data_IF_818522851740
#
_entry.id   IF_818522851740
#
_cell.length_a   1.000
_cell.length_b   1.000
_cell.length_c   1.000
_cell.angle_alpha   90.00
_cell.angle_beta   90.00
_cell.angle_gamma   90.00
#
_symmetry.space_group_name_H-M   'P 1'
#
loop_
_entity.id
_entity.type
_entity.pdbx_description
1 polymer ?
#
# COMPACT_ATOMS: atom_id res chain seq x y z
N UNK A 1 -33.97 14.69 56.75
CA UNK A 1 -34.86 15.30 55.68
C UNK A 1 -33.72 15.70 54.77
N UNK A 2 -34.05 14.67 53.95
CA UNK A 2 -33.05 14.62 52.65
C UNK A 2 -33.60 15.95 51.69
N UNK A 3 -32.78 16.83 51.63
CA UNK A 3 -33.17 18.13 50.82
C UNK A 3 -33.74 17.87 49.51
N UNK A 4 -34.35 18.76 48.59
CA UNK A 4 -34.58 18.82 47.34
C UNK A 4 -33.28 19.07 46.19
N UNK A 5 -32.34 19.59 47.40
CA UNK A 5 -30.78 20.01 46.50
C UNK A 5 -29.65 18.51 46.75
N UNK A 6 -29.95 17.79 47.61
CA UNK A 6 -29.45 16.28 47.34
C UNK A 6 -29.49 15.71 45.91
N UNK A 7 -30.94 15.58 45.80
CA UNK A 7 -31.82 14.69 44.53
C UNK A 7 -31.22 15.53 43.51
N UNK A 8 -31.10 16.67 43.08
CA UNK A 8 -30.39 17.43 42.04
C UNK A 8 -28.82 17.45 41.82
N UNK A 9 -28.52 17.47 43.13
CA UNK A 9 -26.71 16.82 42.80
C UNK A 9 -26.83 15.25 42.67
N UNK A 10 -27.91 14.28 42.85
CA UNK A 10 -27.54 13.21 42.75
C UNK A 10 -27.82 12.61 41.33
N UNK A 11 -28.66 13.40 40.52
CA UNK A 11 -29.28 13.46 38.99
C UNK A 11 -28.07 13.68 38.53
N UNK A 12 -27.31 15.47 38.86
CA UNK A 12 -26.41 15.42 37.53
C UNK A 12 -24.89 14.22 37.71
N UNK A 13 -24.76 13.90 38.62
CA UNK A 13 -24.13 13.22 39.15
C UNK A 13 -24.34 11.93 38.22
N UNK A 14 -24.70 11.50 38.04
CA UNK A 14 -25.47 10.15 37.50
C UNK A 14 -25.55 10.67 35.94
N UNK A 15 -25.78 11.79 35.54
CA UNK A 15 -26.15 11.94 33.80
C UNK A 15 -24.41 12.36 33.40
N UNK A 16 -23.44 12.57 34.65
CA UNK A 16 -22.27 12.81 33.98
C UNK A 16 -21.95 11.30 34.26
N UNK A 17 -22.43 10.71 34.99
CA UNK A 17 -21.50 9.43 35.32
C UNK A 17 -21.74 8.60 33.51
N UNK A 18 -22.99 8.81 32.87
CA UNK A 18 -23.56 7.98 31.68
C UNK A 18 -22.61 8.66 30.75
N UNK A 19 -23.09 9.94 30.42
CA UNK A 19 -22.16 10.40 29.79
C UNK A 19 -20.40 10.15 29.26
N UNK A 20 -19.84 9.98 30.01
CA UNK A 20 -18.72 9.33 30.56
C UNK A 20 -18.37 7.93 30.15
N UNK A 21 -19.28 7.10 30.35
CA UNK A 21 -19.52 5.85 30.23
C UNK A 21 -19.47 5.39 28.52
N UNK A 22 -20.57 6.23 27.95
CA UNK A 22 -21.04 6.80 26.91
C UNK A 22 -19.53 7.13 25.99
N UNK A 23 -18.86 8.25 26.31
CA UNK A 23 -17.69 8.14 25.89
C UNK A 23 -17.23 7.80 25.51
N UNK A 24 -16.48 6.45 26.65
CA UNK A 24 -15.27 5.88 26.71
C UNK A 24 -15.78 4.54 26.03
N UNK A 25 -17.21 3.99 25.68
CA UNK A 25 -17.39 3.02 24.62
C UNK A 25 -17.13 3.89 23.54
N UNK A 26 -17.33 4.99 23.10
CA UNK A 26 -16.75 5.30 21.92
C UNK A 26 -15.46 5.31 21.21
N UNK A 27 -14.60 5.91 22.24
CA UNK A 27 -13.48 5.87 22.59
C UNK A 27 -12.87 4.28 22.32
N UNK A 28 -13.48 3.69 22.82
CA UNK A 28 -12.86 1.95 22.93
C UNK A 28 -13.16 1.62 21.61
N UNK A 29 -13.98 1.53 20.97
CA UNK A 29 -14.90 1.63 19.90
C UNK A 29 -13.73 1.85 18.56
N UNK A 30 -13.60 3.02 18.64
CA UNK A 30 -12.58 4.05 17.81
C UNK A 30 -10.95 3.34 18.22
N UNK A 31 -10.63 3.07 18.98
CA UNK A 31 -9.27 3.11 19.70
C UNK A 31 -8.75 1.80 18.71
N UNK A 32 -9.20 0.82 18.49
CA UNK A 32 -8.74 -0.30 17.30
C UNK A 32 -8.27 0.21 15.94
N UNK A 33 -8.84 1.08 15.26
CA UNK A 33 -8.74 2.01 13.93
C UNK A 33 -7.81 2.84 14.54
N UNK A 34 -8.10 3.68 15.51
CA UNK A 34 -6.72 4.67 15.69
C UNK A 34 -5.60 4.07 15.43
N UNK A 35 -5.63 3.23 16.58
CA UNK A 35 -4.31 2.18 17.00
C UNK A 35 -3.22 1.80 15.68
N UNK A 36 -4.29 1.06 14.62
CA UNK A 36 -4.24 0.52 13.14
C UNK A 36 -3.70 1.48 12.62
N UNK A 37 -3.74 3.08 12.30
CA UNK A 37 -3.12 3.88 11.68
C UNK A 37 -1.55 5.05 12.64
N UNK A 38 -1.82 4.23 13.96
CA UNK A 38 -0.20 5.04 14.64
C UNK A 38 -0.66 6.07 15.45
N UNK A 39 -2.29 6.60 15.49
CA UNK A 39 -2.71 7.65 16.19
C UNK A 39 -3.15 7.37 17.56
N UNK A 40 -2.72 6.10 18.03
CA UNK A 40 -2.52 5.79 19.62
C UNK A 40 -2.54 6.84 20.51
N UNK A 41 -1.71 7.90 20.34
CA UNK A 41 -1.92 8.96 20.92
C UNK A 41 -3.07 10.00 20.99
N UNK A 42 -3.82 9.96 20.25
CA UNK A 42 -5.22 10.40 19.90
C UNK A 42 -6.59 10.14 20.74
N UNK A 43 -6.08 8.78 20.85
CA UNK A 43 -6.86 7.98 22.33
C UNK A 43 -6.48 8.16 23.41
N UNK A 44 -5.47 8.36 24.13
CA UNK A 44 -4.98 9.09 25.10
C UNK A 44 -5.51 9.72 25.41
N UNK A 45 -5.21 11.12 24.22
CA UNK A 45 -6.24 12.35 24.53
C UNK A 45 -7.13 12.39 24.82
N UNK A 46 -8.19 11.80 24.20
CA UNK A 46 -9.61 11.72 24.07
C UNK A 46 -9.78 11.01 25.54
N UNK A 47 -8.79 10.05 26.18
CA UNK A 47 -9.07 9.50 27.31
C UNK A 47 -9.04 10.87 28.13
N UNK A 48 -7.69 11.40 28.40
CA UNK A 48 -8.12 12.68 29.00
C UNK A 48 -8.78 13.53 29.38
N UNK A 49 -9.22 14.18 28.09
CA UNK A 49 -10.84 14.77 28.18
C UNK A 49 -11.86 14.05 28.42
N UNK A 50 -12.17 12.63 28.65
CA UNK A 50 -12.82 11.63 29.23
C UNK A 50 -12.71 11.67 31.14
N UNK A 51 -11.67 12.37 31.41
CA UNK A 51 -11.54 12.75 32.50
C UNK A 51 -10.86 11.58 33.41
N UNK A 52 -9.89 10.48 33.06
CA UNK A 52 -9.09 9.59 32.93
C UNK A 52 -8.49 10.02 33.59
N UNK A 53 -7.28 9.52 34.84
CA UNK A 53 -5.91 9.28 35.13
C UNK A 53 -5.06 10.17 34.33
N UNK A 54 -4.92 11.51 34.49
CA UNK A 54 -3.76 12.19 33.44
C UNK A 54 -2.41 11.69 33.55
N UNK A 55 -1.80 11.19 34.61
CA UNK A 55 -0.77 10.54 34.57
C UNK A 55 0.00 8.96 33.90
N UNK A 56 -1.27 8.81 33.64
CA UNK A 56 -1.55 7.08 32.88
C UNK A 56 -1.64 7.44 31.71
N UNK A 57 -2.24 8.36 31.36
CA UNK A 57 -2.66 9.20 29.68
C UNK A 57 -1.41 9.88 29.48
N UNK A 58 -0.73 10.55 29.88
CA UNK A 58 0.74 11.04 29.79
C UNK A 58 1.87 10.18 29.33
N UNK A 59 2.01 9.49 30.20
CA UNK A 59 3.07 8.11 29.65
C UNK A 59 2.64 7.84 28.49
N UNK A 60 1.03 7.56 28.45
CA UNK A 60 1.34 6.69 26.96
C UNK A 60 1.44 8.00 25.96
N UNK A 61 0.92 9.22 25.89
CA UNK A 61 1.38 10.06 24.53
C UNK A 61 2.58 10.38 24.69
N UNK A 62 3.75 10.26 25.92
CA UNK A 62 4.78 9.85 25.93
C UNK A 62 5.79 9.22 24.82
N UNK A 63 4.98 7.96 25.32
CA UNK A 63 5.69 6.83 23.99
C UNK A 63 5.02 6.48 22.78
N UNK A 64 3.88 7.18 22.87
CA UNK A 64 3.36 6.83 21.42
C UNK A 64 3.62 8.24 20.73
N UNK A 65 3.92 9.33 20.96
CA UNK A 65 3.89 10.09 20.14
C UNK A 65 5.19 11.41 20.35
N UNK A 66 5.90 11.12 21.51
CA UNK A 66 7.40 12.24 22.22
C UNK A 66 8.29 11.63 21.25
N UNK A 67 8.02 10.58 21.67
CA UNK A 67 9.24 9.76 21.80
C UNK A 67 9.77 9.09 19.81
N UNK A 68 8.41 8.79 19.10
CA UNK A 68 8.80 8.69 18.02
C UNK A 68 8.73 10.09 17.27
N UNK A 69 8.48 11.62 17.69
CA UNK A 69 8.45 12.65 16.96
C UNK A 69 10.05 13.00 17.38
N UNK A 70 10.56 12.79 18.55
CA UNK A 70 12.15 13.12 18.92
C UNK A 70 12.66 12.35 17.76
N UNK A 71 12.57 11.04 17.35
CA UNK A 71 13.11 10.01 16.43
C UNK A 71 13.19 10.70 15.20
N UNK A 72 11.88 11.49 14.77
CA UNK A 72 12.00 12.26 13.03
C UNK A 72 12.71 13.24 13.46
N UNK A 73 12.88 14.50 14.38
CA UNK A 73 13.02 15.24 14.81
C UNK A 73 14.99 15.27 14.72
N UNK A 74 15.29 14.27 15.30
CA UNK A 74 16.80 13.46 14.97
C UNK A 74 17.52 13.49 14.06
N UNK A 75 16.59 12.64 13.35
CA UNK A 75 16.95 11.92 12.06
C UNK A 75 17.08 13.23 11.46
N UNK A 76 15.52 14.36 10.70
CA UNK A 76 15.69 15.40 10.08
C UNK A 76 17.04 16.17 10.50
N UNK A 77 17.41 16.56 11.75
CA UNK A 77 18.45 17.46 11.78
C UNK A 77 20.07 16.81 11.57
N UNK A 78 20.05 15.05 11.62
CA UNK A 78 21.04 14.58 11.31
C UNK A 78 21.23 14.57 9.65
N UNK A 79 20.17 14.66 8.99
CA UNK A 79 19.86 14.70 7.82
C UNK A 79 20.35 16.39 7.17
N UNK A 80 19.83 17.10 7.79
CA UNK A 80 20.09 18.87 7.66
C UNK A 80 21.22 18.84 7.66
N UNK A 81 22.31 18.43 8.79
CA UNK A 81 23.50 18.18 9.06
C UNK A 81 24.68 18.21 7.94
N UNK A 82 24.06 16.63 7.91
CA UNK A 82 25.13 15.46 6.83
C UNK A 82 25.11 15.91 5.54
N UNK A 83 23.62 16.71 4.51
CA UNK A 83 23.29 16.71 3.47
C UNK A 83 24.23 17.55 2.43
N UNK A 84 24.44 18.66 3.09
CA UNK A 84 25.35 19.92 2.60
C UNK A 84 26.75 19.55 2.39
N UNK A 85 27.07 18.43 3.15
CA UNK A 85 28.85 17.80 3.20
C UNK A 85 29.15 16.76 2.26
N UNK A 86 27.94 15.98 1.80
CA UNK A 86 28.12 15.55 0.48
C UNK A 86 28.07 15.86 -0.66
N UNK A 87 28.92 16.62 -1.35
CA UNK A 87 28.90 16.83 -2.76
C UNK A 87 29.26 15.81 -3.77
N UNK A 88 27.93 15.57 -4.93
CA UNK A 88 28.46 14.37 -5.85
C UNK A 88 28.23 15.43 -7.29
N UNK A 89 28.32 14.62 -8.17
CA UNK A 89 28.61 15.59 -9.84
C UNK A 89 27.64 15.74 -9.95
N UNK A 90 26.20 15.92 -9.28
CA UNK A 90 24.75 16.81 -9.35
C UNK A 90 24.64 17.91 -8.73
N UNK A 91 25.56 18.12 -7.78
CA UNK A 91 25.68 19.20 -6.98
C UNK A 91 25.48 18.43 -5.33
N UNK A 92 25.28 18.89 -4.30
CA UNK A 92 25.44 19.01 -2.93
C UNK A 92 23.94 18.02 -2.70
N UNK A 93 23.99 17.00 -1.76
CA UNK A 93 23.09 15.90 -1.55
C UNK A 93 21.64 17.26 -1.06
N UNK A 94 20.81 17.29 -1.30
CA UNK A 94 19.44 18.13 -0.94
C UNK A 94 19.08 17.72 0.66
N UNK A 95 18.83 18.35 1.44
CA UNK A 95 17.95 18.67 2.69
C UNK A 95 16.63 18.78 2.91
N UNK A 96 16.30 18.38 3.72
CA UNK A 96 14.65 18.04 4.24
C UNK A 96 14.10 19.49 3.93
N UNK A 97 14.42 20.70 3.67
CA UNK A 97 13.74 22.24 3.38
C UNK A 97 13.78 21.87 1.65
N UNK A 98 14.87 21.38 1.27
CA UNK A 98 14.85 21.91 0.02
C UNK A 98 13.69 20.16 -0.97
N UNK A 99 13.60 19.15 -0.38
CA UNK A 99 12.55 17.89 -0.84
C UNK A 99 11.71 18.34 -0.48
N UNK A 100 11.18 18.95 0.30
CA UNK A 100 9.51 19.90 0.73
C UNK A 100 9.59 20.97 -0.16
N UNK A 101 10.67 21.40 -0.51
CA UNK A 101 9.97 22.82 -1.94
C UNK A 101 9.76 21.93 -2.73
N UNK A 102 10.52 20.85 -2.92
CA UNK A 102 10.29 20.19 -4.66
C UNK A 102 9.32 19.08 -4.49
N UNK A 103 8.68 19.11 -3.29
CA UNK A 103 7.56 18.15 -2.88
C UNK A 103 6.42 19.23 -3.84
N UNK A 104 6.32 20.20 -3.20
CA UNK A 104 5.41 20.85 -3.52
C UNK A 104 5.12 21.83 -4.92
N UNK A 105 6.76 22.16 -5.40
CA UNK A 105 6.66 21.69 -7.19
C UNK A 105 6.05 20.95 -8.17
N UNK A 106 6.31 19.79 -7.48
CA UNK A 106 5.74 18.18 -8.63
C UNK A 106 4.49 18.60 -7.93
N UNK A 107 3.84 18.56 -7.44
CA UNK A 107 2.16 18.90 -6.63
C UNK A 107 2.06 19.94 -7.59
N UNK A 108 2.16 21.50 -7.48
CA UNK A 108 2.02 22.22 -8.84
C UNK A 108 2.43 22.30 -10.06
N UNK A 109 3.33 21.38 -10.60
CA UNK A 109 3.38 20.56 -11.61
C UNK A 109 2.08 19.97 -12.43
N UNK A 110 1.62 19.20 -11.28
CA UNK A 110 0.35 18.01 -11.39
C UNK A 110 -0.74 19.12 -11.91
N UNK A 111 -1.03 19.87 -11.07
CA UNK A 111 -2.43 20.98 -10.82
C UNK A 111 -2.21 21.53 -12.28
N UNK A 112 -1.19 22.11 -13.39
CA UNK A 112 -1.11 23.07 -14.37
C UNK A 112 -0.95 21.88 -15.14
N UNK A 113 -0.80 20.37 -14.97
CA UNK A 113 -0.67 19.79 -16.36
C UNK A 113 -2.54 19.53 -16.27
N UNK A 114 -3.34 18.95 -15.46
CA UNK A 114 -4.68 19.39 -15.17
C UNK A 114 -5.58 20.19 -15.79
N UNK A 115 -5.14 20.83 -15.46
CA UNK A 115 -5.42 22.15 -16.10
C UNK A 115 -5.55 22.75 -17.73
N UNK A 116 -3.88 21.99 -18.08
CA UNK A 116 -4.06 21.88 -19.70
C UNK A 116 -4.84 20.80 -20.23
N UNK A 117 -4.81 19.75 -19.69
CA UNK A 117 -5.83 18.44 -19.62
C UNK A 117 -7.36 18.45 -19.47
N UNK A 118 -7.73 19.98 -19.15
CA UNK A 118 -9.29 20.23 -19.26
C UNK A 118 -9.48 21.03 -20.62
N UNK A 119 -8.21 21.73 -20.48
CA UNK A 119 -8.19 23.14 -21.64
C UNK A 119 -8.19 22.33 -23.05
N UNK A 120 -7.56 21.45 -23.23
CA UNK A 120 -7.73 20.56 -24.11
C UNK A 120 -8.90 19.82 -24.77
N UNK A 121 -9.28 19.34 -23.45
CA UNK A 121 -10.82 18.32 -23.50
C UNK A 121 -12.03 19.64 -23.76
N UNK A 122 -12.00 20.65 -23.46
CA UNK A 122 -12.68 21.72 -23.72
C UNK A 122 -12.52 22.41 -25.20
N UNK A 123 -11.39 22.68 -25.69
CA UNK A 123 -11.30 22.52 -26.89
C UNK A 123 -11.57 21.95 -28.03
N UNK A 124 -11.45 20.66 -27.48
CA UNK A 124 -11.86 19.26 -28.42
C UNK A 124 -13.52 19.14 -28.84
N UNK A 125 -14.01 19.59 -27.59
CA UNK A 125 -15.60 19.28 -27.74
C UNK A 125 -15.71 20.77 -27.78
N UNK A 126 -16.16 21.52 -28.34
CA UNK A 126 -16.04 22.87 -28.90
C UNK A 126 -15.86 23.42 -30.16
N UNK A 127 -14.60 22.14 -30.72
CA UNK A 127 -13.92 21.76 -32.02
C UNK A 127 -15.84 20.79 -32.47
N UNK A 128 -15.60 19.72 -31.84
CA UNK A 128 -16.63 18.37 -32.02
C UNK A 128 -17.78 19.25 -31.89
N UNK A 129 -18.74 20.17 -31.12
CA UNK A 129 -19.97 20.55 -31.14
C UNK A 129 -20.19 21.39 -32.78
N UNK A 130 -18.98 21.90 -33.05
CA UNK A 130 -19.39 22.71 -34.58
C UNK A 130 -19.06 21.60 -35.61
N UNK A 131 -18.73 20.44 -35.87
CA UNK A 131 -18.60 20.01 -36.97
C UNK A 131 -19.98 19.18 -36.88
N UNK A 132 -21.09 18.64 -35.71
CA UNK A 132 -22.11 18.98 -35.60
C UNK A 132 -22.86 19.65 -36.16
N UNK A 133 -22.86 20.56 -35.72
CA UNK A 133 -24.00 22.38 -36.02
C UNK A 133 -23.48 22.05 -37.82
N UNK A 134 -22.81 21.97 -38.22
CA UNK A 134 -22.04 22.11 -39.88
C UNK A 134 -22.91 21.02 -40.16
N UNK A 135 -23.50 19.61 -40.10
CA UNK A 135 -23.93 18.49 -40.44
C UNK A 135 -22.93 17.35 -40.92
N UNK A 136 -21.79 17.78 -40.93
CA UNK A 136 -20.14 16.82 -40.43
C UNK A 136 -20.01 15.84 -39.35
N UNK A 137 -20.98 15.04 -38.82
CA UNK A 137 -20.51 13.92 -38.03
C UNK A 137 -19.41 13.52 -38.08
N UNK A 138 -18.84 12.89 -39.36
CA UNK A 138 -17.98 12.00 -39.47
C UNK A 138 -17.25 12.78 -39.14
N UNK A 139 -16.56 14.25 -39.26
CA UNK A 139 -15.34 14.88 -38.43
C UNK A 139 -15.11 14.49 -37.17
N UNK A 140 -16.26 14.40 -36.46
CA UNK A 140 -15.90 14.22 -35.12
C UNK A 140 -15.29 13.21 -34.49
N UNK A 141 -13.72 13.54 -33.62
CA UNK A 141 -12.86 12.79 -33.06
C UNK A 141 -12.67 13.06 -32.18
N UNK A 142 -12.75 12.00 -30.92
CA UNK A 142 -12.22 11.81 -29.69
C UNK A 142 -11.17 11.49 -29.36
N UNK A 143 -9.76 12.49 -29.11
CA UNK A 143 -8.55 11.85 -28.71
C UNK A 143 -8.27 12.00 -27.07
N UNK A 144 -7.51 10.84 -26.59
CA UNK A 144 -7.18 10.73 -25.20
C UNK A 144 -5.69 11.80 -25.53
N UNK A 145 -6.07 12.51 -23.93
CA UNK A 145 -4.73 13.44 -23.76
C UNK A 145 -3.72 12.73 -23.89
N UNK A 146 -2.41 13.29 -24.60
CA UNK A 146 -1.34 12.95 -24.53
C UNK A 146 -0.40 13.90 -23.90
N UNK A 147 -0.22 14.15 -22.64
CA UNK A 147 0.22 14.72 -21.93
C UNK A 147 1.36 13.92 -21.12
N UNK A 148 2.32 14.41 -20.58
CA UNK A 148 3.23 13.76 -19.36
C UNK A 148 2.65 13.45 -18.46
N UNK A 149 2.47 12.16 -17.85
CA UNK A 149 2.23 11.40 -16.56
C UNK A 149 3.09 12.44 -15.78
N UNK A 150 2.11 12.65 -14.75
CA UNK A 150 3.02 13.14 -13.68
C UNK A 150 3.56 12.89 -12.12
N UNK A 151 3.93 13.39 -11.25
CA UNK A 151 4.56 12.48 -10.11
C UNK A 151 3.13 11.61 -9.54
N UNK A 152 2.10 12.44 -9.37
CA UNK A 152 0.73 12.01 -8.97
C UNK A 152 0.42 10.77 -9.44
N UNK A 153 0.43 11.07 -11.22
CA UNK A 153 -0.10 9.88 -11.93
C UNK A 153 0.72 8.53 -11.60
N UNK A 154 2.15 8.74 -11.88
CA UNK A 154 2.56 7.84 -11.62
C UNK A 154 2.83 6.71 -10.01
N UNK A 155 2.42 7.54 -9.22
CA UNK A 155 1.45 6.89 -7.95
C UNK A 155 1.04 5.81 -7.89
N UNK A 156 -0.43 6.24 -8.47
CA UNK A 156 -1.46 5.45 -9.00
C UNK A 156 -0.82 4.73 -10.14
N UNK A 157 -0.21 4.94 -10.74
CA UNK A 157 0.69 3.57 -11.79
C UNK A 157 0.82 2.27 -10.80
N UNK A 158 1.78 2.84 -9.94
CA UNK A 158 2.35 2.05 -9.26
C UNK A 158 1.71 1.18 -8.23
N UNK A 159 0.74 2.03 -7.52
CA UNK A 159 -0.21 1.17 -7.04
C UNK A 159 -0.96 0.67 -7.28
N UNK A 160 -1.66 0.85 -8.91
CA UNK A 160 -2.16 -0.41 -9.82
C UNK A 160 -1.49 -1.63 -10.38
N UNK A 161 -0.11 -1.04 -10.15
CA UNK A 161 0.47 -2.56 -10.83
C UNK A 161 0.99 -3.13 -9.67
N UNK A 162 1.51 -2.81 -8.38
CA UNK A 162 1.38 -3.95 -7.52
C UNK A 162 0.10 -4.46 -6.38
N UNK A 163 -1.19 -3.72 -6.64
CA UNK A 163 -2.50 -4.38 -6.78
C UNK A 163 -2.68 -5.45 -7.56
N UNK A 164 -2.52 -5.39 -8.63
CA UNK A 164 -2.43 -6.31 -10.00
C UNK A 164 -1.54 -7.67 -9.57
N UNK A 165 -0.31 -7.31 -9.33
CA UNK A 165 0.50 -8.28 -9.00
C UNK A 165 0.22 -9.06 -8.08
N UNK A 166 0.19 -8.47 -6.94
CA UNK A 166 -0.37 -8.85 -5.90
C UNK A 166 -1.69 -9.80 -5.66
N UNK A 167 -2.94 -9.37 -6.31
CA UNK A 167 -3.64 -10.23 -6.34
C UNK A 167 -3.78 -11.21 -7.35
N UNK A 168 -2.94 -11.52 -8.14
CA UNK A 168 -3.01 -12.43 -9.05
C UNK A 168 -2.00 -13.47 -7.90
N UNK A 169 -0.66 -12.74 -7.48
CA UNK A 169 -0.26 -13.80 -6.66
C UNK A 169 -0.71 -14.14 -5.53
N UNK A 170 -1.40 -13.70 -5.02
CA UNK A 170 -2.11 -14.13 -3.89
C UNK A 170 -3.23 -15.73 -4.26
N UNK A 171 -3.98 -14.98 -5.70
CA UNK A 171 -5.12 -16.26 -6.05
C UNK A 171 -4.23 -17.28 -6.45
N UNK A 172 -3.11 -17.18 -6.72
CA UNK A 172 -2.01 -18.50 -7.27
C UNK A 172 -1.48 -19.25 -5.49
N UNK A 173 -1.04 -18.21 -4.84
CA UNK A 173 -0.54 -19.17 -3.52
C UNK A 173 -1.44 -19.62 -2.58
N UNK A 174 -2.49 -18.69 -2.73
CA UNK A 174 -3.62 -19.45 -1.47
C UNK A 174 -3.94 -21.00 -1.60
N UNK A 175 -4.71 -21.03 -2.78
CA UNK A 175 -4.78 -22.47 -3.26
C UNK A 175 -3.87 -23.37 -2.76
N UNK A 176 -2.70 -22.89 -3.67
CA UNK A 176 -1.60 -23.93 -3.51
C UNK A 176 -0.78 -23.68 -2.03
N UNK A 177 -0.91 -23.26 -1.50
CA UNK A 177 -0.37 -23.40 -0.12
C UNK A 177 -1.81 -24.11 0.87
N UNK A 178 -2.87 -24.18 0.62
CA UNK A 178 -3.95 -24.85 0.85
C UNK A 178 -3.50 -26.17 0.57
N UNK A 179 -3.30 -26.80 -0.87
CA UNK A 179 -3.24 -27.54 -0.96
C UNK A 179 -1.89 -28.75 -0.13
N UNK A 180 -0.36 -27.94 -0.30
CA UNK A 180 0.64 -28.05 0.24
C UNK A 180 0.65 -28.21 1.38
N UNK A 181 -0.31 -27.35 2.33
CA UNK A 181 -0.76 -27.73 3.80
C UNK A 181 -1.46 -28.88 3.94
N UNK A 182 -2.29 -29.68 3.34
CA UNK A 182 -2.92 -30.34 3.52
C UNK A 182 -2.29 -31.79 3.08
N UNK A 183 -1.52 -31.78 2.16
CA UNK A 183 -1.31 -32.94 1.52
C UNK A 183 0.31 -33.01 1.32
N UNK A 184 0.81 -34.01 2.69
CA UNK A 184 2.47 -34.26 2.40
C UNK A 184 3.34 -34.17 0.87
N UNK A 185 2.48 -35.33 0.32
CA UNK A 185 3.05 -35.30 -0.82
C UNK A 185 3.26 -33.99 -2.19
N UNK A 186 2.49 -33.48 -1.89
CA UNK A 186 2.02 -31.71 -2.69
C UNK A 186 3.15 -30.90 -2.22
N UNK A 187 3.54 -31.06 -0.85
CA UNK A 187 4.60 -30.11 -0.29
C UNK A 187 5.90 -30.41 -0.54
N UNK A 188 6.11 -32.40 -0.15
CA UNK A 188 7.19 -32.60 -0.93
C UNK A 188 7.54 -32.50 -1.90
N UNK A 189 6.62 -32.87 -3.28
CA UNK A 189 6.83 -32.47 -4.59
C UNK A 189 6.98 -30.52 -4.89
N UNK A 190 6.73 -29.50 -4.12
CA UNK A 190 6.55 -28.47 -4.73
C UNK A 190 7.89 -27.81 -3.78
N UNK A 191 8.17 -27.84 -2.94
CA UNK A 191 8.84 -27.13 -1.47
C UNK A 191 10.57 -27.29 -2.36
N UNK A 192 10.83 -28.25 -2.85
CA UNK A 192 12.53 -27.65 -3.60
C UNK A 192 12.56 -26.80 -4.89
N UNK A 193 11.39 -26.54 -5.65
CA UNK A 193 10.99 -25.65 -6.58
C UNK A 193 10.42 -24.34 -5.62
N UNK A 194 10.12 -24.25 -4.69
CA UNK A 194 9.86 -22.85 -3.75
C UNK A 194 11.01 -22.69 -3.25
N UNK A 195 12.10 -23.13 -2.79
CA UNK A 195 13.24 -23.18 -2.55
C UNK A 195 14.40 -22.24 -3.28
N UNK A 196 14.00 -23.23 -4.75
CA UNK A 196 14.87 -22.44 -6.02
C UNK A 196 14.12 -21.43 -6.04
N UNK A 197 13.25 -20.95 -6.75
CA UNK A 197 12.98 -19.99 -7.00
C UNK A 197 12.16 -18.80 -5.64
N UNK A 198 12.13 -19.18 -4.38
CA UNK A 198 12.14 -18.12 -3.72
C UNK A 198 13.07 -16.93 -3.62
N UNK A 199 14.51 -17.21 -3.74
CA UNK A 199 15.63 -16.59 -3.90
C UNK A 199 15.87 -15.73 -5.27
N UNK A 200 15.11 -15.54 -5.86
CA UNK A 200 15.40 -14.89 -7.32
C UNK A 200 15.14 -13.31 -7.62
N UNK A 201 15.87 -12.94 -7.67
CA UNK A 201 15.94 -11.34 -8.18
C UNK A 201 14.85 -11.16 -9.29
N UNK A 202 14.45 -10.13 -9.02
CA UNK A 202 13.60 -9.10 -9.98
C UNK A 202 14.14 -9.61 -11.29
N UNK A 203 15.62 -8.69 -11.26
CA UNK A 203 16.41 -8.15 -11.87
C UNK A 203 16.36 -9.62 -12.56
N UNK A 204 16.48 -10.80 -12.75
CA UNK A 204 16.81 -12.39 -13.32
C UNK A 204 15.69 -12.59 -14.02
N UNK A 205 14.18 -12.26 -13.20
CA UNK A 205 13.10 -12.66 -13.91
C UNK A 205 12.67 -11.71 -14.89
N UNK A 206 12.82 -10.29 -14.91
CA UNK A 206 12.35 -9.26 -15.74
C UNK A 206 12.56 -9.43 -17.10
N UNK A 207 14.00 -9.73 -17.83
CA UNK A 207 14.19 -10.51 -18.95
C UNK A 207 13.02 -11.80 -19.89
N UNK A 208 13.32 -12.44 -18.94
CA UNK A 208 12.30 -13.77 -19.12
C UNK A 208 11.06 -13.71 -19.52
N UNK A 209 10.49 -12.48 -18.41
CA UNK A 209 8.83 -12.19 -18.27
C UNK A 209 8.83 -11.34 -19.66
N UNK A 210 9.95 -10.56 -19.95
CA UNK A 210 9.92 -9.50 -20.88
C UNK A 210 9.63 -10.23 -22.34
N UNK A 211 10.36 -10.87 -22.53
CA UNK A 211 10.60 -12.01 -23.72
C UNK A 211 9.00 -12.84 -24.37
N UNK A 212 8.05 -13.36 -22.94
CA UNK A 212 7.22 -14.43 -22.86
C UNK A 212 6.00 -13.26 -23.08
N UNK A 213 5.71 -12.28 -22.31
CA UNK A 213 4.89 -10.92 -22.59
C UNK A 213 4.59 -10.35 -23.94
N UNK A 214 5.85 -10.53 -24.36
CA UNK A 214 6.25 -9.72 -25.84
C UNK A 214 5.76 -10.54 -27.02
N UNK A 215 6.23 -11.77 -26.91
CA UNK A 215 5.96 -12.61 -27.58
C UNK A 215 3.88 -13.32 -27.73
N UNK A 216 3.80 -13.09 -26.36
CA UNK A 216 2.29 -13.32 -26.32
C UNK A 216 1.03 -12.35 -26.34
N UNK A 217 1.47 -11.36 -25.87
CA UNK A 217 0.76 -9.93 -25.41
C UNK A 217 0.87 -9.61 -26.69
N UNK A 218 -0.41 -9.03 -27.64
CA UNK A 218 -0.15 -7.78 -28.57
C UNK A 218 -0.79 -6.56 -27.57
N UNK A 219 -0.38 -5.46 -27.96
CA UNK A 219 -0.79 -4.16 -26.99
C UNK A 219 -2.02 -4.00 -27.59
N UNK A 220 -3.54 -4.38 -27.55
CA UNK A 220 -4.47 -3.77 -28.16
C UNK A 220 -5.24 -2.56 -27.61
N UNK A 221 -5.18 -2.39 -25.91
CA UNK A 221 -5.57 -1.31 -25.61
C UNK A 221 -4.85 -0.82 -24.38
N UNK A 222 -5.23 0.95 -24.35
CA UNK A 222 -4.62 1.93 -23.58
C UNK A 222 -5.05 1.77 -22.31
N UNK A 223 -5.30 1.01 -21.66
CA UNK A 223 -5.88 0.90 -20.16
C UNK A 223 -5.04 -0.15 -19.73
N UNK A 224 -4.11 -1.36 -20.44
CA UNK A 224 -3.15 -2.16 -20.02
C UNK A 224 -1.68 -2.28 -20.99
N UNK A 225 -1.00 -1.37 -20.90
CA UNK A 225 0.42 -1.68 -21.52
C UNK A 225 0.94 -2.40 -21.19
N UNK A 226 1.99 -3.05 -22.16
CA UNK A 226 2.64 -4.03 -21.98
C UNK A 226 3.61 -3.92 -20.89
N UNK A 227 4.36 -2.72 -20.50
CA UNK A 227 5.09 -2.49 -19.57
C UNK A 227 4.63 -2.39 -18.21
N UNK A 228 3.21 -2.65 -18.03
CA UNK A 228 2.35 -2.74 -16.68
C UNK A 228 2.49 -4.07 -16.50
N UNK A 229 1.76 -4.97 -17.46
CA UNK A 229 2.26 -6.82 -17.74
C UNK A 229 3.07 -7.53 -16.69
N UNK A 230 4.26 -6.72 -17.62
CA UNK A 230 5.80 -7.35 -17.52
C UNK A 230 5.98 -6.84 -15.99
N UNK A 231 5.90 -5.87 -15.49
CA UNK A 231 5.73 -5.22 -14.02
C UNK A 231 5.15 -6.36 -13.16
N UNK A 232 3.71 -6.66 -13.55
CA UNK A 232 2.91 -6.52 -12.42
C UNK A 232 3.22 -8.32 -12.29
N UNK A 233 3.38 -9.02 -13.78
CA UNK A 233 4.13 -10.61 -13.59
C UNK A 233 5.21 -10.59 -13.15
N UNK A 234 6.38 -9.64 -13.50
CA UNK A 234 7.42 -9.57 -12.10
C UNK A 234 7.13 -9.80 -11.05
N UNK A 235 5.90 -8.46 -10.30
CA UNK A 235 5.76 -8.56 -9.02
C UNK A 235 4.97 -9.91 -8.31
N UNK A 236 4.37 -10.63 -9.13
CA UNK A 236 3.46 -11.96 -9.10
C UNK A 236 4.72 -12.77 -8.83
N UNK A 237 5.64 -12.97 -10.10
CA UNK A 237 6.73 -14.06 -9.28
C UNK A 237 7.20 -13.63 -8.20
N UNK A 238 7.73 -13.04 -7.87
CA UNK A 238 9.22 -12.31 -6.56
C UNK A 238 7.92 -12.84 -5.45
N UNK A 239 6.48 -11.81 -5.35
CA UNK A 239 6.08 -11.84 -4.25
C UNK A 239 4.83 -12.83 -3.52
N UNK A 240 4.98 -13.70 -4.72
CA UNK A 240 3.57 -14.81 -4.14
C UNK A 240 4.34 -15.78 -3.23
N UNK A 241 5.86 -16.23 -2.86
CA UNK A 241 6.08 -16.82 -2.09
C UNK A 241 5.73 -17.29 -0.31
N UNK A 242 5.71 -15.68 0.11
CA UNK A 242 5.12 -15.62 1.40
C UNK A 242 3.97 -15.71 1.58
N UNK A 243 2.82 -15.65 1.18
CA UNK A 243 1.88 -15.89 1.40
C UNK A 243 1.74 -17.89 0.84
N UNK A 244 2.31 -18.15 -0.03
CA UNK A 244 2.22 -19.57 -0.31
C UNK A 244 2.74 -19.94 0.66
N UNK A 245 3.86 -20.20 1.37
CA UNK A 245 4.32 -20.60 2.55
C UNK A 245 3.84 -20.21 3.73
N UNK A 246 2.89 -19.55 4.25
CA UNK A 246 2.38 -19.22 5.23
C UNK A 246 0.74 -19.78 5.18
N UNK A 247 0.55 -19.70 4.64
CA UNK A 247 -0.99 -20.28 3.96
C UNK A 247 -0.41 -21.64 3.99
N UNK A 248 0.61 -22.39 3.77
CA UNK A 248 0.59 -23.93 3.90
C UNK A 248 1.34 -24.34 5.26
N UNK A 249 1.74 -23.66 6.14
CA UNK A 249 2.17 -23.97 6.96
C UNK A 249 0.97 -23.06 8.30
N UNK A 250 0.23 -22.27 8.06
CA UNK A 250 -1.17 -22.34 8.23
C UNK A 250 -2.04 -23.47 8.62
N UNK A 251 -1.79 -24.16 7.22
CA UNK A 251 -3.08 -25.19 7.24
C UNK A 251 -2.29 -26.45 7.76
N UNK A 252 -0.95 -26.57 7.83
CA UNK A 252 -0.55 -27.57 8.73
C UNK A 252 -0.33 -27.62 10.09
N UNK A 253 -0.77 -26.55 10.77
CA UNK A 253 -0.95 -25.92 12.27
C UNK A 253 -1.96 -26.36 12.34
N UNK A 254 -2.98 -26.76 11.45
CA UNK A 254 -4.44 -26.97 12.31
C UNK A 254 -4.57 -28.48 13.37
N UNK A 255 -5.29 -28.00 14.25
CA UNK A 255 -5.55 -29.64 15.12
C UNK A 255 -6.18 -30.37 14.54
N UNK A 256 -5.76 -31.35 14.76
CA UNK A 256 -6.01 -32.61 14.05
C UNK A 256 -7.39 -32.99 14.42
N UNK A 257 -7.84 -32.75 16.01
CA UNK A 257 -8.94 -33.00 16.12
C UNK A 257 -10.18 -31.66 15.35
N UNK A 258 -9.76 -31.14 14.84
CA UNK A 258 -11.01 -30.10 14.62
C UNK A 258 -11.18 -30.46 12.96
N UNK A 259 -10.10 -31.24 12.45
CA UNK A 259 -10.13 -32.14 10.92
C UNK A 259 -10.83 -33.23 10.80
N UNK A 260 -10.60 -34.14 12.26
CA UNK A 260 -11.22 -35.67 12.73
C UNK A 260 -12.68 -35.24 13.15
N UNK A 261 -13.24 -33.65 13.34
CA UNK A 261 -14.62 -33.83 13.17
C UNK A 261 -15.24 -33.27 12.11
N UNK A 262 -14.58 -32.67 11.30
CA UNK A 262 -14.95 -32.88 9.64
C UNK A 262 -15.35 -34.13 8.79
N UNK A 263 -14.48 -35.01 9.14
CA UNK A 263 -14.71 -36.27 9.01
C UNK A 263 -15.57 -37.08 9.41
N UNK A 264 -16.13 -36.99 10.75
CA UNK A 264 -17.21 -37.65 11.43
C UNK A 264 -18.31 -37.16 11.10
N UNK A 265 -18.22 -35.72 10.60
CA UNK A 265 -19.36 -35.32 10.13
C UNK A 265 -19.49 -35.09 8.30
N UNK A 266 -18.92 -36.21 8.11
CA UNK A 266 -18.58 -36.57 6.87
C UNK A 266 -18.99 -35.47 5.95
N UNK A 267 -18.11 -34.33 6.36
CA UNK A 267 -18.04 -33.15 5.25
C UNK A 267 -17.42 -33.23 3.87
N UNK A 268 -18.19 -32.40 3.04
CA UNK A 268 -17.32 -32.69 1.34
C UNK A 268 -15.76 -32.16 1.45
N UNK A 269 -15.02 -31.82 0.75
CA UNK A 269 -13.64 -31.40 0.59
C UNK A 269 -13.79 -30.17 0.60
N UNK A 270 -14.96 -29.75 -0.52
CA UNK A 270 -15.01 -28.06 -0.47
C UNK A 270 -15.63 -27.69 1.00
N UNK A 271 -16.41 -28.17 1.68
CA UNK A 271 -16.98 -27.46 2.79
C UNK A 271 -16.08 -27.69 3.76
N UNK A 272 -15.04 -28.74 4.07
CA UNK A 272 -14.11 -28.79 4.97
C UNK A 272 -12.95 -27.70 4.95
N UNK A 273 -12.25 -27.33 3.16
CA UNK A 273 -11.58 -26.21 3.43
C UNK A 273 -12.18 -24.97 3.40
N UNK A 274 -13.60 -24.76 3.17
CA UNK A 274 -14.31 -23.17 3.37
C UNK A 274 -14.55 -22.83 5.01
N UNK A 275 -14.97 -23.95 5.90
CA UNK A 275 -15.54 -23.77 6.85
C UNK A 275 -14.54 -24.15 8.15
N UNK A 276 -13.23 -25.48 8.10
CA UNK A 276 -12.86 -25.62 8.68
C UNK A 276 -11.17 -24.95 9.04
N UNK A 277 -10.81 -25.38 7.43
CA UNK A 277 -8.73 -24.68 7.06
C UNK A 277 -9.12 -23.22 6.90
N UNK A 278 -10.13 -23.06 5.74
CA UNK A 278 -9.88 -21.55 5.86
C UNK A 278 -9.87 -20.58 6.92
N UNK A 279 -10.49 -20.51 7.65
CA UNK A 279 -10.82 -19.66 8.60
C UNK A 279 -9.94 -19.84 9.58
N UNK A 280 -9.27 -21.15 10.02
CA UNK A 280 -8.51 -22.06 10.92
C UNK A 280 -7.39 -20.85 10.58
N UNK A 281 -6.91 -21.62 8.95
CA UNK A 281 -5.71 -20.67 8.41
C UNK A 281 -5.45 -19.07 8.59
N UNK A 282 -6.34 -18.77 8.40
CA UNK A 282 -7.14 -17.08 8.34
C UNK A 282 -5.79 -16.37 8.71
N UNK A 283 -5.77 -16.12 10.02
CA UNK A 283 -4.35 -15.08 10.90
C UNK A 283 -2.79 -15.99 9.74
N UNK A 284 -2.79 -16.90 9.91
CA UNK A 284 -0.96 -16.82 8.89
C UNK A 284 -1.03 -16.94 7.26
N UNK A 285 -2.45 -17.07 6.81
CA UNK A 285 -2.79 -16.59 6.09
C UNK A 285 -2.63 -14.57 5.56
N UNK A 286 -2.97 -14.07 6.33
CA UNK A 286 -3.04 -12.63 6.48
C UNK A 286 -1.34 -12.29 6.73
N UNK A 287 -0.71 -12.67 7.30
CA UNK A 287 0.69 -12.68 7.82
C UNK A 287 1.00 -12.89 6.49
N UNK A 288 0.91 -13.99 5.30
CA UNK A 288 1.68 -13.98 4.75
C UNK A 288 1.26 -13.51 3.40
N UNK A 289 -0.23 -12.50 3.32
CA UNK A 289 -0.07 -11.75 2.21
C UNK A 289 0.34 -10.31 3.02
N UNK A 290 0.55 -9.82 4.09
CA UNK A 290 1.35 -8.64 4.54
C UNK A 290 2.97 -8.82 4.23
N UNK A 291 3.82 -9.64 4.38
CA UNK A 291 4.86 -9.96 4.05
C UNK A 291 5.18 -9.79 2.23
N UNK A 292 3.95 -10.59 1.53
CA UNK A 292 4.44 -10.30 -0.17
C UNK A 292 4.11 -9.43 -0.68
N UNK A 293 2.79 -8.35 -0.05
CA UNK A 293 2.50 -7.15 -0.37
C UNK A 293 4.23 -6.17 0.03
N UNK A 294 4.41 -6.37 1.10
CA UNK A 294 5.58 -5.62 1.43
C UNK A 294 7.10 -6.11 0.43
N UNK A 295 7.16 -7.07 0.29
CA UNK A 295 8.16 -7.59 -1.15
C UNK A 295 7.73 -7.09 -2.27
N UNK A 296 6.58 -7.50 -3.08
CA UNK A 296 5.81 -7.01 -3.91
C UNK A 296 6.30 -5.34 -4.34
N UNK A 297 5.93 -4.95 -3.77
CA UNK A 297 5.99 -2.95 -3.71
C UNK A 297 7.71 -3.18 -3.62
N UNK A 298 8.49 -3.29 -2.79
CA UNK A 298 10.13 -3.03 -3.21
C UNK A 298 10.24 -3.94 -4.36
N UNK A 299 9.75 -5.16 -4.69
CA UNK A 299 9.87 -5.09 -6.33
C UNK A 299 9.92 -4.26 -7.13
N UNK A 300 8.23 -4.21 -6.88
CA UNK A 300 7.95 -3.37 -7.83
C UNK A 300 8.83 -1.86 -8.68
N UNK A 301 9.77 -1.17 -7.81
CA UNK A 301 10.38 -0.17 -7.91
C UNK A 301 11.20 -0.76 -9.09
N UNK A 302 11.66 -1.63 -9.01
CA UNK A 302 13.01 -2.10 -9.92
C UNK A 302 12.07 -2.68 -10.88
N UNK A 303 11.89 -3.31 -11.25
CA UNK A 303 10.21 -3.43 -12.28
C UNK A 303 10.48 -2.50 -12.83
N UNK A 304 9.42 -1.77 -12.73
CA UNK A 304 8.85 -0.31 -13.43
C UNK A 304 10.02 0.56 -14.04
N UNK A 305 11.16 0.64 -13.11
CA UNK A 305 12.93 1.53 -13.32
C UNK A 305 13.30 0.24 -15.35
N UNK A 306 13.10 -1.00 -14.81
CA UNK A 306 13.37 -1.64 -16.04
C UNK A 306 12.40 -2.01 -17.27
N UNK A 307 10.87 -2.32 -16.33
CA UNK A 307 10.44 -2.18 -17.55
C UNK A 307 9.64 -1.32 -18.32
N UNK A 308 9.95 0.16 -18.21
CA UNK A 308 10.02 1.53 -18.34
C UNK A 308 8.53 1.90 -18.16
N UNK A 309 7.84 1.05 -17.00
CA UNK A 309 6.39 1.28 -16.79
C UNK A 309 6.49 2.63 -16.21
N UNK A 310 5.41 3.48 -16.45
CA UNK A 310 5.74 4.88 -16.03
C UNK A 310 4.62 5.25 -14.68
N UNK A 311 5.97 4.75 -13.54
CA UNK A 311 5.65 4.37 -12.05
C UNK A 311 6.24 5.31 -11.91
N UNK A 312 6.33 5.14 -10.01
CA UNK A 312 7.26 6.06 -9.26
C UNK A 312 9.04 4.82 -10.01
N UNK A 313 8.96 3.75 -9.81
CA UNK A 313 10.38 3.02 -10.45
C UNK A 313 11.19 4.20 -11.99
N UNK A 314 10.17 4.14 -12.63
CA UNK A 314 10.72 5.05 -13.63
C UNK A 314 10.86 6.33 -13.62
N UNK A 315 10.32 6.76 -12.53
CA UNK A 315 10.31 8.24 -12.00
C UNK A 315 11.70 8.68 -11.93
N UNK A 316 12.02 7.62 -10.88
CA UNK A 316 13.25 7.88 -9.81
C UNK A 316 14.77 7.50 -11.02
N UNK A 317 14.53 6.80 -12.09
CA UNK A 317 15.19 6.18 -13.28
C UNK A 317 15.27 7.15 -14.21
N UNK A 318 14.20 8.15 -14.78
CA UNK A 318 14.22 8.90 -15.18
C UNK A 318 15.43 10.48 -15.02
N UNK A 319 14.73 11.02 -13.68
CA UNK A 319 15.67 11.79 -13.31
C UNK A 319 17.11 11.48 -12.67
N UNK A 320 17.24 10.30 -12.05
CA UNK A 320 18.65 9.98 -11.88
C UNK A 320 19.75 10.12 -13.53
N UNK A 321 19.08 9.55 -14.61
CA UNK A 321 19.78 10.03 -16.22
C UNK A 321 19.69 11.47 -16.56
N UNK A 322 18.35 12.11 -15.92
CA UNK A 322 18.40 13.95 -15.99
C UNK A 322 19.40 14.32 -15.72
N UNK A 323 20.47 14.06 -14.61
CA UNK A 323 21.33 14.53 -14.38
C UNK A 323 21.30 16.12 -13.89
N UNK A 324 20.05 16.77 -13.25
CA UNK A 324 20.07 18.32 -13.24
C UNK A 324 19.88 18.34 -11.64
N UNK A 325 20.47 19.51 -11.08
CA UNK A 325 20.91 19.92 -9.99
C UNK A 325 19.17 20.11 -9.14
N UNK A 326 18.33 19.98 -10.04
CA UNK A 326 16.68 19.63 -9.18
C UNK A 326 16.46 18.36 -8.76
N UNK A 327 17.42 17.01 -10.06
CA UNK A 327 16.94 15.71 -9.64
C UNK A 327 17.21 15.05 -8.85
N UNK A 328 17.96 15.17 -7.82
CA UNK A 328 18.58 14.93 -6.92
C UNK A 328 17.14 14.96 -5.87
N UNK A 329 16.84 16.24 -5.70
CA UNK A 329 15.68 16.62 -4.69
C UNK A 329 14.30 16.21 -5.17
N UNK A 330 14.23 15.80 -6.82
CA UNK A 330 12.98 14.77 -6.80
C UNK A 330 13.15 13.85 -6.81
N UNK A 331 14.51 13.07 -6.90
CA UNK A 331 14.62 11.48 -6.35
C UNK A 331 14.48 11.41 -4.91
N UNK A 332 14.64 12.41 -3.76
CA UNK A 332 14.88 12.42 -2.31
C UNK A 332 13.32 12.39 -2.15
N UNK A 333 12.24 12.93 -2.95
CA UNK A 333 10.72 13.20 -2.64
C UNK A 333 10.27 11.87 -3.35
N UNK A 334 10.74 11.38 -4.11
CA UNK A 334 10.10 9.92 -4.83
C UNK A 334 10.50 8.88 -3.47
N UNK A 335 11.64 8.58 -3.38
CA UNK A 335 12.20 7.83 -2.23
C UNK A 335 11.05 7.95 -1.35
N UNK A 336 11.05 9.05 -0.46
CA UNK A 336 10.16 9.38 0.73
C UNK A 336 8.93 8.88 0.11
N UNK A 337 8.05 8.92 -0.91
CA UNK A 337 7.14 8.74 -0.87
C UNK A 337 6.95 7.24 -1.23
N UNK A 338 7.50 6.76 -1.71
CA UNK A 338 7.63 4.94 -1.87
C UNK A 338 7.63 4.65 -0.73
N UNK A 339 8.51 5.48 0.43
CA UNK A 339 8.68 4.25 1.80
C UNK A 339 7.37 5.08 3.05
N UNK A 340 6.93 6.16 2.78
CA UNK A 340 5.28 6.04 3.02
C UNK A 340 4.43 5.73 2.57
N UNK A 341 3.81 5.43 1.52
CA UNK A 341 3.18 4.41 0.38
C UNK A 341 3.07 2.94 0.81
N UNK A 342 4.54 2.69 1.07
CA UNK A 342 5.30 1.08 1.64
C UNK A 342 4.93 1.20 3.22
N UNK A 343 4.61 1.87 3.99
CA UNK A 343 4.56 2.00 5.69
C UNK A 343 3.13 1.68 5.48
N UNK A 344 2.13 2.51 4.03
CA UNK A 344 0.80 2.62 4.38
C UNK A 344 0.05 1.49 4.02
N UNK A 345 0.71 0.52 3.00
CA UNK A 345 0.58 -0.58 2.73
C UNK A 345 0.29 -1.62 3.82
N UNK A 346 1.73 -1.34 4.45
CA UNK A 346 1.92 -2.37 5.52
C UNK A 346 1.05 -2.07 6.48
N UNK A 347 0.27 -1.22 7.02
CA UNK A 347 -0.37 -1.17 7.79
C UNK A 347 -2.07 -1.60 7.36
N UNK A 348 -2.20 -0.77 6.09
CA UNK A 348 -3.81 -1.71 5.16
C UNK A 348 -3.42 -2.76 5.94
N UNK A 349 -2.81 -4.16 5.57
CA UNK A 349 -2.81 -5.32 5.89
C UNK A 349 -2.78 -5.93 7.40
#
# INVERSE_FOLDING_TARGET
MTTATDFVDVQKDERKALRRQRMHHLINKASGTLNLFGLGFVVALLKIAAGDSPKTQMKAIWHQLIIPLVGIVAFLAAWSWAAPKVETSLGAIPGPVQVLEQSRNLYADHLAEREKQAAFYERQDARNAKFVAEGKPELVKHRSYAGKPTFIDQIFTSLETVALGFIIGAAIAIPLGIMCGLFPTVNGALNPLIQIFKPVSPLAWLPIVTMIVSALYVDTSDWMPKSLVISAITVTLCSLWPTLINTALGVASIDKDLLNVGRVLRLPTSRTITKLVLPSALPLIFTGLRLSLGVGWMVLIAAEMLAQNPGLGKFVWDEFQNGSSQSLAKIMVAVLTIGIIGFMLDRLM
#
